data_IF_701304803955
#
_entry.id   IF_701304803955
#
_cell.length_a   1.000
_cell.length_b   1.000
_cell.length_c   1.000
_cell.angle_alpha   90.00
_cell.angle_beta   90.00
_cell.angle_gamma   90.00
#
_symmetry.space_group_name_H-M   'P 1'
#
loop_
_entity.id
_entity.type
_entity.pdbx_description
1 polymer ?
#
# COMPACT_ATOMS: atom_id res chain seq x y z
N UNK A 1 31.17 12.75 6.85
CA UNK A 1 29.60 13.36 6.71
C UNK A 1 29.07 13.86 7.56
N UNK A 2 28.84 15.15 7.59
CA UNK A 2 27.68 15.72 8.97
C UNK A 2 26.75 15.38 9.15
N UNK A 3 26.28 15.29 10.27
CA UNK A 3 24.90 14.67 10.44
C UNK A 3 23.84 15.72 10.18
N UNK A 4 24.65 16.78 9.21
CA UNK A 4 23.63 18.15 8.10
C UNK A 4 22.91 17.40 7.28
N UNK A 5 23.78 16.67 6.54
CA UNK A 5 23.57 16.26 5.04
C UNK A 5 22.43 14.39 4.99
N UNK A 6 21.83 14.24 6.60
CA UNK A 6 20.80 13.46 6.68
C UNK A 6 19.49 13.71 6.43
N UNK A 7 19.44 15.23 6.44
CA UNK A 7 18.00 16.17 6.43
C UNK A 7 17.18 16.20 5.31
N UNK A 8 16.20 15.41 5.39
CA UNK A 8 14.83 15.40 3.73
C UNK A 8 15.25 14.21 3.25
N UNK A 9 16.19 13.32 3.68
CA UNK A 9 16.72 11.84 3.26
C UNK A 9 15.98 10.64 3.27
N UNK A 10 14.97 10.23 2.99
CA UNK A 10 14.36 8.60 3.44
C UNK A 10 15.51 7.85 3.42
N UNK A 11 15.80 7.54 4.98
CA UNK A 11 16.72 6.43 5.63
C UNK A 11 16.46 5.32 5.98
N UNK A 12 15.17 4.50 6.00
CA UNK A 12 14.60 3.85 6.15
C UNK A 12 13.13 3.25 6.34
N UNK A 13 13.06 2.46 6.12
CA UNK A 13 11.54 1.59 5.83
C UNK A 13 11.49 0.81 6.50
N UNK A 14 10.00 0.06 7.55
CA UNK A 14 9.86 -0.33 8.37
C UNK A 14 8.74 -1.34 8.26
N UNK A 15 8.63 -2.39 8.38
CA UNK A 15 7.18 -3.19 7.81
C UNK A 15 7.19 -3.41 9.11
N UNK A 16 5.30 -2.95 9.44
CA UNK A 16 4.79 -3.03 10.99
C UNK A 16 3.68 -4.41 10.48
N UNK A 17 3.47 -5.35 10.96
CA UNK A 17 2.53 -6.55 10.56
C UNK A 17 2.10 -7.26 11.48
N UNK A 18 1.24 -7.90 11.72
CA UNK A 18 0.46 -8.83 12.42
C UNK A 18 0.97 -10.59 12.28
N UNK A 19 1.81 -10.71 11.29
CA UNK A 19 2.33 -11.91 11.24
C UNK A 19 3.71 -11.42 10.36
N UNK A 20 4.94 -11.55 11.55
CA UNK A 20 6.27 -11.21 10.85
C UNK A 20 7.03 -12.89 9.93
N UNK A 21 6.75 -13.26 10.45
CA UNK A 21 7.07 -14.83 9.32
C UNK A 21 6.10 -15.22 8.14
N UNK A 22 4.72 -15.26 7.82
CA UNK A 22 4.31 -14.89 6.82
C UNK A 22 4.94 -13.64 5.98
N UNK A 23 5.43 -12.55 6.72
CA UNK A 23 6.02 -10.89 5.65
C UNK A 23 7.20 -12.08 5.33
N UNK A 24 7.98 -12.32 6.14
CA UNK A 24 9.91 -13.11 5.97
C UNK A 24 9.15 -14.28 4.82
N UNK A 25 8.40 -14.81 4.97
CA UNK A 25 8.21 -15.83 3.52
C UNK A 25 7.12 -15.37 2.36
N UNK A 26 6.62 -14.13 2.12
CA UNK A 26 6.58 -13.14 1.12
C UNK A 26 7.62 -12.75 0.33
N UNK A 27 8.01 -11.52 0.98
CA UNK A 27 8.60 -10.58 0.42
C UNK A 27 9.43 -10.86 -0.20
N UNK A 28 10.74 -11.94 -0.26
CA UNK A 28 11.69 -12.60 -0.85
C UNK A 28 11.19 -13.61 -2.44
N UNK A 29 10.19 -13.99 -2.15
CA UNK A 29 9.49 -14.21 -3.74
C UNK A 29 8.95 -13.34 -4.55
N UNK A 30 9.09 -12.15 -4.28
CA UNK A 30 8.58 -10.80 -4.82
C UNK A 30 9.44 -10.27 -5.38
N UNK A 31 10.15 -9.64 -4.44
CA UNK A 31 11.37 -9.15 -4.91
C UNK A 31 12.61 -9.38 -4.73
N UNK A 32 13.82 -9.28 -4.59
CA UNK A 32 15.09 -9.77 -4.03
C UNK A 32 15.87 -9.61 -3.14
N UNK A 33 15.36 -10.12 -2.21
CA UNK A 33 15.32 -9.78 -1.00
C UNK A 33 15.05 -10.60 -0.09
N UNK A 34 16.11 -10.92 0.84
CA UNK A 34 16.68 -11.69 1.99
C UNK A 34 16.19 -10.96 3.30
N UNK A 35 16.44 -12.12 4.60
CA UNK A 35 15.96 -11.56 6.12
C UNK A 35 17.29 -12.12 6.59
N UNK A 36 17.65 -10.90 7.41
CA UNK A 36 18.88 -11.20 8.45
C UNK A 36 18.59 -10.93 9.76
N UNK A 37 19.19 -11.61 10.61
CA UNK A 37 19.32 -11.26 12.12
C UNK A 37 19.52 -9.85 12.67
N UNK A 38 18.49 -9.26 13.37
CA UNK A 38 18.90 -8.29 13.98
C UNK A 38 19.70 -8.53 15.49
N UNK A 39 20.13 -7.50 16.39
CA UNK A 39 20.75 -7.42 17.78
C UNK A 39 19.20 -7.28 18.33
N UNK A 40 18.24 -6.65 18.43
CA UNK A 40 16.86 -6.04 18.73
C UNK A 40 16.72 -7.41 18.82
N UNK A 41 15.81 -7.79 20.01
CA UNK A 41 15.13 -8.76 20.17
C UNK A 41 12.91 -8.72 19.25
N UNK A 42 13.28 -9.70 18.66
CA UNK A 42 11.99 -9.58 17.41
C UNK A 42 11.72 -8.62 16.40
N UNK A 43 13.01 -7.58 15.81
CA UNK A 43 13.40 -7.09 14.98
C UNK A 43 14.09 -8.22 13.67
N UNK A 44 13.53 -7.96 12.55
CA UNK A 44 14.41 -8.42 11.25
C UNK A 44 14.89 -7.26 10.44
N UNK A 45 15.51 -7.55 10.06
CA UNK A 45 16.66 -6.72 8.72
C UNK A 45 16.41 -7.49 7.37
N UNK A 46 15.39 -6.50 6.46
CA UNK A 46 15.38 -6.12 5.36
C UNK A 46 16.71 -6.37 3.97
N UNK A 47 16.89 -7.34 3.46
CA UNK A 47 18.81 -7.12 2.74
C UNK A 47 17.96 -6.62 1.22
N UNK A 48 18.99 -5.97 0.57
CA UNK A 48 19.37 -5.78 -0.91
C UNK A 48 20.29 -6.23 -1.43
N UNK A 49 20.84 -7.92 -1.83
CA UNK A 49 22.29 -7.65 -1.77
C UNK A 49 23.09 -7.44 -0.22
N UNK A 50 23.92 -7.02 -0.39
CA UNK A 50 24.63 -6.55 0.89
C UNK A 50 24.31 -5.58 1.71
N UNK A 51 23.21 -4.32 1.04
CA UNK A 51 22.30 -3.76 1.80
C UNK A 51 21.40 -3.79 2.33
N UNK A 52 21.12 -3.36 3.97
CA UNK A 52 20.17 -3.41 4.79
C UNK A 52 19.54 -1.71 3.73
N UNK A 53 18.06 -2.62 3.76
CA UNK A 53 17.30 -1.56 3.33
C UNK A 53 15.96 -1.25 3.91
N UNK A 54 15.54 -2.16 5.13
CA UNK A 54 14.90 -1.86 6.17
C UNK A 54 14.79 -2.75 7.29
N UNK A 55 13.22 -3.05 8.37
CA UNK A 55 13.11 -3.80 8.96
C UNK A 55 11.85 -4.30 8.98
N UNK A 56 11.56 -5.53 9.96
CA UNK A 56 10.49 -5.92 9.90
C UNK A 56 9.83 -6.39 11.47
N UNK A 57 9.01 -5.85 11.75
CA UNK A 57 8.66 -6.01 13.32
C UNK A 57 7.25 -6.63 13.09
N UNK A 58 6.76 -7.12 14.28
CA UNK A 58 5.19 -7.19 15.15
C UNK A 58 4.67 -5.43 14.88
N UNK A 59 3.22 -5.82 14.47
CA UNK A 59 2.42 -4.22 15.45
C UNK A 59 2.53 -4.41 16.60
N UNK A 60 3.17 -3.24 17.60
CA UNK A 60 2.86 -2.86 18.83
C UNK A 60 1.60 -3.48 19.41
N UNK A 61 1.71 -4.16 20.82
CA UNK A 61 0.19 -4.15 21.38
C UNK A 61 -0.58 -2.41 21.16
N UNK A 62 0.18 -1.79 21.51
CA UNK A 62 -0.71 -0.16 21.81
C UNK A 62 -1.23 0.11 20.46
N UNK A 63 -0.91 -0.19 19.38
CA UNK A 63 -1.38 -0.03 17.85
C UNK A 63 -3.07 -0.12 17.53
N UNK A 64 -3.36 -0.72 18.70
CA UNK A 64 -4.72 -0.80 18.70
C UNK A 64 -5.14 -1.80 17.31
N UNK A 65 -6.05 -0.91 16.72
CA UNK A 65 -6.56 -1.76 15.33
C UNK A 65 -5.80 -1.11 13.76
N UNK A 66 -4.79 -0.67 13.86
CA UNK A 66 -4.10 -0.26 13.05
C UNK A 66 -3.60 -1.47 12.22
N UNK A 67 -3.53 -1.15 10.82
CA UNK A 67 -3.69 -2.41 10.09
C UNK A 67 -2.02 -2.27 9.68
N UNK A 68 -1.69 -3.89 8.67
CA UNK A 68 0.02 -3.64 8.40
C UNK A 68 0.14 -2.98 7.48
N UNK A 69 1.27 -2.09 7.79
CA UNK A 69 2.04 -0.94 6.63
C UNK A 69 3.03 -0.43 6.74
N UNK A 70 3.83 -0.27 5.74
CA UNK A 70 5.00 0.41 5.77
C UNK A 70 5.30 1.63 6.06
N UNK A 71 6.10 2.04 7.03
CA UNK A 71 6.53 3.29 7.78
C UNK A 71 8.02 3.58 6.94
N UNK A 72 7.56 4.94 6.99
CA UNK A 72 9.27 5.73 5.84
C UNK A 72 9.73 6.48 7.06
N UNK A 73 10.96 6.23 6.80
CA UNK A 73 11.83 6.91 7.77
C UNK A 73 12.53 8.22 7.33
N UNK A 74 11.93 9.66 7.65
CA UNK A 74 13.21 10.41 6.57
C UNK A 74 14.50 11.09 7.77
N UNK A 75 15.45 11.33 7.21
CA UNK A 75 16.90 11.68 7.76
C UNK A 75 16.41 13.28 8.66
N UNK A 76 16.99 13.63 9.75
CA UNK A 76 17.51 14.41 10.78
C UNK A 76 18.44 14.56 11.39
N UNK A 77 18.44 15.97 11.68
CA UNK A 77 20.11 16.08 12.32
C UNK A 77 19.81 16.28 14.08
N UNK A 78 18.08 16.46 14.26
CA UNK A 78 17.89 16.56 15.70
C UNK A 78 16.48 16.13 15.30
N UNK A 79 16.20 15.39 15.79
CA UNK A 79 14.63 14.02 15.96
C UNK A 79 13.85 15.19 16.94
N UNK A 80 14.61 15.67 17.73
CA UNK A 80 13.78 16.37 19.06
C UNK A 80 12.96 18.52 18.91
N UNK A 81 14.01 18.60 18.26
CA UNK A 81 14.05 19.95 17.34
C UNK A 81 12.98 19.71 16.32
N UNK A 82 13.29 18.63 15.31
CA UNK A 82 12.33 18.31 14.50
C UNK A 82 11.03 17.96 14.92
N UNK A 83 10.48 17.42 15.54
CA UNK A 83 9.39 17.12 16.53
C UNK A 83 8.85 18.37 16.96
N UNK A 84 9.74 19.58 17.26
CA UNK A 84 9.22 20.18 17.98
C UNK A 84 8.55 21.31 16.95
N UNK A 85 9.51 21.55 15.84
CA UNK A 85 9.00 22.26 14.27
C UNK A 85 7.58 21.72 13.79
N UNK A 86 8.12 20.22 13.57
CA UNK A 86 6.90 19.64 12.86
C UNK A 86 5.33 19.87 13.82
N UNK A 87 5.51 19.91 14.40
CA UNK A 87 4.25 20.63 15.89
C UNK A 87 3.61 21.88 15.98
N UNK A 88 4.82 23.07 15.34
CA UNK A 88 4.49 24.30 15.26
C UNK A 88 3.86 24.46 14.02
N UNK A 89 4.34 23.32 13.12
CA UNK A 89 3.28 23.03 11.47
C UNK A 89 2.09 22.65 11.51
N UNK A 90 1.96 22.29 12.70
CA UNK A 90 0.59 21.46 12.90
C UNK A 90 0.42 19.85 12.93
N UNK A 91 1.48 19.36 12.58
CA UNK A 91 1.59 17.57 12.55
C UNK A 91 1.37 17.29 14.52
N UNK A 92 1.52 16.13 14.03
CA UNK A 92 1.11 15.71 16.27
C UNK A 92 1.97 14.16 16.52
N UNK A 93 2.89 14.60 17.48
CA UNK A 93 3.63 13.22 17.86
C UNK A 93 3.00 12.24 17.88
N UNK A 94 3.13 10.94 17.63
CA UNK A 94 2.62 9.61 18.03
C UNK A 94 2.72 9.08 18.55
N UNK A 95 4.65 8.80 18.30
CA UNK A 95 5.45 8.31 19.26
C UNK A 95 6.32 9.46 19.90
N UNK A 96 6.58 9.73 20.66
CA UNK A 96 7.90 10.81 21.13
C UNK A 96 9.23 10.38 21.30
N UNK A 97 9.85 11.20 21.07
CA UNK A 97 11.56 11.13 20.72
C UNK A 97 11.95 9.62 21.52
N UNK A 98 12.74 8.46 21.16
CA UNK A 98 12.91 7.44 21.29
C UNK A 98 14.57 6.94 21.62
N UNK A 99 15.74 6.69 21.94
CA UNK A 99 16.64 6.28 21.60
C UNK A 99 16.90 4.53 20.98
N UNK A 100 17.14 4.27 20.24
CA UNK A 100 17.42 3.22 19.61
C UNK A 100 19.17 2.60 19.93
N UNK A 101 19.63 1.85 21.25
CA UNK A 101 20.90 1.52 21.70
C UNK A 101 21.62 1.35 20.53
N UNK A 102 22.82 2.29 20.37
CA UNK A 102 23.69 1.26 18.89
C UNK A 102 23.15 2.26 17.72
N UNK A 103 22.19 2.36 17.29
CA UNK A 103 21.79 2.67 16.06
C UNK A 103 21.29 4.28 16.19
N UNK A 104 20.30 4.49 16.49
CA UNK A 104 20.10 6.36 16.75
C UNK A 104 18.96 6.83 17.76
N UNK A 105 18.52 7.67 16.96
CA UNK A 105 17.53 8.23 17.99
C UNK A 105 16.22 8.76 16.83
N UNK A 106 15.09 8.39 17.37
CA UNK A 106 13.60 8.28 16.19
C UNK A 106 12.66 8.60 17.17
N UNK A 107 11.47 9.49 15.87
CA UNK A 107 10.18 9.74 16.90
C UNK A 107 9.08 9.18 15.79
N UNK A 108 7.55 8.75 16.09
CA UNK A 108 6.90 9.02 14.89
C UNK A 108 5.81 9.82 14.87
N UNK A 109 5.42 10.80 13.89
CA UNK A 109 4.91 11.69 13.60
C UNK A 109 3.49 11.47 12.77
N UNK A 110 2.88 12.07 12.35
CA UNK A 110 1.02 12.16 11.75
C UNK A 110 1.19 14.00 11.56
N UNK A 111 1.50 14.08 9.76
CA UNK A 111 1.61 15.39 9.48
C UNK A 111 0.12 15.95 9.78
N UNK A 112 0.12 17.30 9.17
CA UNK A 112 -1.69 17.94 9.43
C UNK A 112 -2.44 17.39 8.59
N UNK A 113 -2.86 16.41 7.39
CA UNK A 113 -3.77 15.23 7.09
C UNK A 113 -3.80 14.13 7.87
N UNK A 114 -3.03 13.86 8.45
CA UNK A 114 -3.27 12.65 9.61
C UNK A 114 -1.96 11.23 8.22
N UNK A 115 -1.15 11.56 7.69
CA UNK A 115 -0.13 10.95 7.02
C UNK A 115 1.09 10.48 8.18
N UNK A 116 1.07 9.52 8.33
CA UNK A 116 2.17 8.91 9.42
C UNK A 116 3.61 8.23 9.00
N UNK A 117 4.69 9.27 9.21
CA UNK A 117 6.22 8.91 8.84
C UNK A 117 7.24 9.32 10.30
N UNK A 118 8.07 8.92 10.24
CA UNK A 118 9.16 8.47 11.71
C UNK A 118 9.68 9.65 11.08
N UNK A 119 10.93 9.80 11.42
CA UNK A 119 11.96 10.89 11.59
C UNK A 119 12.98 10.47 12.20
N UNK A 120 14.11 10.12 12.05
CA UNK A 120 15.58 9.42 12.24
C UNK A 120 16.85 10.46 12.44
N UNK A 121 17.61 10.24 13.81
CA UNK A 121 18.86 10.84 13.53
C UNK A 121 19.45 8.89 14.07
N UNK A 122 20.80 9.18 12.54
CA UNK A 122 21.40 7.88 12.45
C UNK A 122 22.79 7.91 13.70
N UNK A 123 22.62 6.92 14.36
CA UNK A 123 24.36 6.95 15.27
C UNK A 123 25.16 7.07 14.07
N UNK A 124 25.25 6.48 13.06
CA UNK A 124 26.79 6.33 12.60
C UNK A 124 26.61 6.86 11.10
N UNK A 125 26.28 8.36 11.32
CA UNK A 125 26.24 8.91 9.92
C UNK A 125 25.17 8.29 8.98
N UNK A 126 24.88 9.18 7.88
CA UNK A 126 23.27 9.16 6.45
C UNK A 126 24.04 7.83 6.16
N UNK A 127 23.00 6.84 5.23
CA UNK A 127 23.24 5.93 4.58
C UNK A 127 24.01 6.37 3.33
N UNK A 128 24.67 5.34 2.65
CA UNK A 128 25.15 6.28 1.36
C UNK A 128 24.23 6.63 -0.16
N UNK A 129 24.92 7.89 -0.51
CA UNK A 129 23.53 8.18 -1.63
C UNK A 129 24.00 7.80 -2.84
N UNK A 130 22.96 8.04 -4.05
CA UNK A 130 23.51 6.93 -5.29
C UNK A 130 22.06 6.89 -5.97
N UNK A 131 22.20 6.53 -7.45
CA UNK A 131 20.85 6.21 -7.79
C UNK A 131 20.27 4.43 -6.91
N UNK A 132 19.30 4.14 -7.10
CA UNK A 132 18.81 3.13 -6.45
C UNK A 132 19.17 2.02 -7.27
N UNK A 133 19.78 0.99 -5.94
CA UNK A 133 19.98 0.18 -6.63
C UNK A 133 19.01 -1.18 -6.71
N UNK A 134 18.87 -2.61 -7.69
CA UNK A 134 17.80 -3.27 -7.78
C UNK A 134 17.56 -3.61 -6.15
N UNK A 135 16.52 -3.71 -5.87
CA UNK A 135 16.38 -4.15 -4.51
C UNK A 135 16.00 -3.20 -3.65
N UNK A 136 16.47 -2.03 -3.73
CA UNK A 136 16.18 -0.90 -3.07
C UNK A 136 15.12 0.34 -3.32
N UNK A 137 14.73 1.25 -2.03
CA UNK A 137 13.49 2.19 -2.51
C UNK A 137 14.12 3.10 -3.54
N UNK A 138 13.54 3.23 -4.36
CA UNK A 138 13.58 3.89 -5.38
C UNK A 138 12.54 5.59 -5.58
N UNK A 139 11.36 5.73 -5.23
CA UNK A 139 10.21 6.75 -5.13
C UNK A 139 9.50 6.59 -4.01
N UNK A 140 8.84 7.65 -3.52
CA UNK A 140 8.31 7.69 -2.21
C UNK A 140 6.72 8.45 -2.35
N UNK A 141 5.62 8.10 -2.63
CA UNK A 141 4.26 8.37 -2.70
C UNK A 141 3.92 8.90 -1.73
N UNK A 142 3.35 10.11 -1.62
CA UNK A 142 2.28 10.68 -0.53
C UNK A 142 0.60 11.39 -1.04
N UNK A 143 -0.06 10.21 -0.70
CA UNK A 143 -1.52 10.31 -0.49
C UNK A 143 -1.76 10.98 0.30
N UNK A 144 -2.80 12.54 0.19
CA UNK A 144 -3.16 13.30 1.24
C UNK A 144 -4.31 13.92 0.54
N UNK A 145 -5.18 14.66 1.45
CA UNK A 145 -6.37 15.65 1.43
C UNK A 145 -6.11 16.84 0.92
N UNK A 146 -4.81 17.50 1.30
CA UNK A 146 -4.51 18.89 0.36
C UNK A 146 -2.76 18.79 -0.10
N UNK A 147 -2.74 18.70 -1.64
CA UNK A 147 -1.32 18.21 -1.98
C UNK A 147 -0.70 19.66 -1.14
N UNK A 148 -1.36 21.34 -1.97
CA UNK A 148 -0.54 22.34 -1.50
C UNK A 148 -0.08 22.53 -0.13
N UNK A 149 -0.47 22.18 0.92
CA UNK A 149 -0.18 22.38 2.05
C UNK A 149 0.59 21.17 2.63
N UNK A 150 0.61 19.99 1.90
CA UNK A 150 1.56 18.54 2.24
C UNK A 150 3.04 19.50 2.03
N UNK A 151 3.10 20.27 0.27
CA UNK A 151 4.15 20.67 -0.32
C UNK A 151 4.79 21.41 0.92
N UNK A 152 4.03 22.90 1.18
CA UNK A 152 4.42 23.95 2.24
C UNK A 152 4.98 22.63 3.63
N UNK A 153 4.24 21.79 4.43
CA UNK A 153 4.59 21.17 5.62
C UNK A 153 5.46 20.66 5.17
N UNK A 154 6.16 20.00 4.79
CA UNK A 154 7.42 18.36 3.73
C UNK A 154 8.14 20.01 3.72
N UNK A 155 8.11 20.88 2.42
CA UNK A 155 9.26 22.20 2.35
C UNK A 155 9.97 22.44 3.69
N UNK A 156 9.37 22.94 4.52
CA UNK A 156 9.55 23.57 5.52
C UNK A 156 10.08 22.96 6.48
N UNK A 157 9.61 21.61 6.78
CA UNK A 157 10.35 20.75 7.84
C UNK A 157 11.57 20.12 7.37
N UNK A 158 11.80 19.65 5.92
CA UNK A 158 12.54 18.97 5.65
C UNK A 158 13.59 19.67 4.30
N UNK A 159 13.04 20.74 3.80
CA UNK A 159 14.39 21.73 2.49
C UNK A 159 13.36 20.59 1.76
N UNK A 160 12.30 20.08 1.38
CA UNK A 160 12.13 19.41 0.13
C UNK A 160 11.49 20.68 -0.61
N UNK A 161 11.46 20.68 -1.90
CA UNK A 161 11.64 21.87 -3.34
C UNK A 161 10.61 21.16 -4.13
N UNK A 162 9.46 22.09 -4.40
CA UNK A 162 8.87 21.53 -5.41
C UNK A 162 8.87 21.55 -6.59
N UNK A 163 8.62 20.40 -7.21
CA UNK A 163 9.05 19.49 -8.38
C UNK A 163 7.89 20.12 -9.83
N UNK A 164 8.03 19.60 -10.81
CA UNK A 164 7.01 19.91 -11.70
C UNK A 164 5.42 18.83 -11.26
N UNK A 165 4.27 19.65 -11.79
CA UNK A 165 3.15 18.81 -11.77
C UNK A 165 2.62 18.38 -12.56
N UNK A 166 1.94 17.07 -12.74
CA UNK A 166 1.63 16.17 -13.91
C UNK A 166 -0.19 16.40 -13.70
N UNK A 167 -0.97 16.87 -14.73
CA UNK A 167 -2.10 16.75 -14.18
C UNK A 167 -2.66 15.68 -15.13
N UNK A 168 -3.41 14.44 -13.62
CA UNK A 168 -3.69 13.30 -14.10
C UNK A 168 -5.36 13.19 -13.87
N UNK A 169 -6.09 14.06 -14.63
CA UNK A 169 -6.94 14.33 -14.76
C UNK A 169 -7.94 14.54 -13.58
N UNK A 170 -9.52 13.63 -13.80
CA UNK A 170 -10.20 14.05 -12.67
C UNK A 170 -9.45 13.40 -11.40
N UNK A 171 -8.47 12.35 -11.15
CA UNK A 171 -7.73 12.44 -10.08
C UNK A 171 -6.46 13.50 -9.01
N UNK A 172 -6.71 14.53 -10.53
CA UNK A 172 -5.66 16.06 -9.93
C UNK A 172 -4.17 15.94 -9.97
N UNK A 173 -3.81 17.15 -9.53
CA UNK A 173 -2.55 17.09 -10.16
C UNK A 173 -1.63 16.02 -9.20
N UNK A 174 -0.69 15.22 -9.66
CA UNK A 174 0.28 14.51 -9.39
C UNK A 174 1.69 15.66 -9.46
N UNK A 175 1.83 16.05 -7.83
CA UNK A 175 3.09 17.03 -7.72
C UNK A 175 4.17 16.20 -7.35
N UNK A 176 5.20 16.52 -8.09
CA UNK A 176 6.94 16.13 -8.41
C UNK A 176 7.31 16.98 -7.28
N UNK A 177 8.10 16.22 -5.99
CA UNK A 177 9.18 17.04 -5.12
C UNK A 177 10.41 16.28 -5.02
N UNK A 178 11.35 17.31 -4.41
CA UNK A 178 12.60 17.20 -5.13
C UNK A 178 13.71 17.50 -3.50
N UNK A 179 14.72 16.41 -3.16
CA UNK A 179 15.78 16.74 -2.14
C UNK A 179 17.11 16.79 -3.26
N UNK A 180 17.78 18.11 -2.50
CA UNK A 180 18.94 18.36 -3.26
C UNK A 180 19.04 18.47 -4.85
N UNK A 181 17.93 19.22 -5.54
CA UNK A 181 17.48 18.72 -6.71
C UNK A 181 17.59 17.84 -7.61
N UNK A 182 17.05 16.77 -7.04
CA UNK A 182 16.86 15.23 -7.69
C UNK A 182 15.28 14.70 -7.34
N UNK A 183 14.74 14.64 -8.14
CA UNK A 183 13.44 14.35 -7.79
C UNK A 183 13.04 12.52 -6.73
N UNK A 184 12.72 12.77 -5.69
CA UNK A 184 12.19 11.84 -4.92
C UNK A 184 10.85 10.98 -4.65
N UNK A 185 9.98 11.61 -5.03
CA UNK A 185 8.80 10.95 -4.73
C UNK A 185 7.79 12.10 -5.22
N UNK A 186 6.49 11.88 -5.28
CA UNK A 186 5.36 12.84 -5.62
C UNK A 186 4.24 12.72 -4.37
N UNK A 187 3.28 13.47 -4.64
CA UNK A 187 2.31 14.32 -3.71
C UNK A 187 0.95 13.83 -4.34
N UNK A 188 -0.41 13.31 -3.84
CA UNK A 188 -1.32 13.16 -5.13
C UNK A 188 -2.28 13.48 -4.50
N UNK A 189 -3.45 13.41 -4.48
CA UNK A 189 -5.12 13.28 -3.28
C UNK A 189 -5.49 11.93 -3.77
N UNK A 190 -5.48 11.56 -2.52
CA UNK A 190 -6.40 10.03 -1.97
C UNK A 190 -7.22 9.95 -2.80
N UNK A 191 -7.64 8.72 -3.13
CA UNK A 191 -8.85 8.51 -3.84
C UNK A 191 -9.93 8.02 -3.38
N UNK A 192 -10.91 8.65 -3.44
CA UNK A 192 -12.29 8.45 -2.30
C UNK A 192 -12.37 8.53 -0.77
N UNK A 193 -13.78 8.89 -0.47
CA UNK A 193 -13.35 9.63 0.65
C UNK A 193 -13.51 8.81 1.51
N UNK A 194 -13.33 7.69 1.53
CA UNK A 194 -12.65 6.56 2.77
C UNK A 194 -11.14 5.94 2.94
N UNK A 195 -10.21 6.67 2.29
CA UNK A 195 -8.74 6.70 1.77
C UNK A 195 -8.17 7.94 2.77
N UNK A 196 -7.58 6.87 3.95
CA UNK A 196 -6.48 8.17 4.90
C UNK A 196 -5.47 7.94 4.02
N UNK A 197 -4.97 9.99 4.55
CA UNK A 197 -3.95 10.14 4.12
C UNK A 197 -2.28 8.83 4.15
N UNK A 198 -1.57 8.39 3.72
CA UNK A 198 -1.08 7.63 3.65
C UNK A 198 0.86 7.89 3.00
N UNK A 199 1.88 7.22 3.33
CA UNK A 199 3.01 6.77 2.28
C UNK A 199 3.19 6.12 1.53
N UNK A 200 3.35 5.70 0.42
CA UNK A 200 3.53 4.42 -0.28
C UNK A 200 5.13 4.33 -1.26
N UNK A 201 5.93 3.69 -0.45
CA UNK A 201 7.04 3.40 -0.71
C UNK A 201 7.24 2.60 -2.16
N UNK A 202 8.14 2.67 -3.24
CA UNK A 202 8.38 1.78 -4.23
C UNK A 202 9.58 1.25 -4.64
N UNK A 203 9.53 0.15 -4.72
CA UNK A 203 11.21 -1.08 -4.83
C UNK A 203 11.34 -0.66 -5.98
N UNK A 204 12.56 -0.46 -6.48
CA UNK A 204 13.14 -0.77 -7.68
C UNK A 204 13.13 -2.20 -8.08
N UNK A 205 13.10 -2.36 -8.68
CA UNK A 205 12.96 -4.05 -9.84
C UNK A 205 13.46 -4.26 -11.41
N UNK A 206 13.44 -5.06 -11.46
CA UNK A 206 13.76 -5.42 -13.09
C UNK A 206 12.86 -5.38 -13.97
N UNK A 207 11.50 -6.23 -13.60
CA UNK A 207 10.46 -6.58 -14.23
C UNK A 207 9.09 -6.29 -12.90
N UNK A 208 7.96 -5.35 -13.21
CA UNK A 208 7.09 -5.25 -12.50
C UNK A 208 5.76 -6.45 -12.94
N UNK A 209 6.03 -6.92 -14.02
CA UNK A 209 4.99 -8.09 -14.62
C UNK A 209 5.23 -9.34 -13.89
N UNK A 210 6.71 -9.65 -13.81
CA UNK A 210 7.12 -10.88 -13.21
C UNK A 210 6.84 -10.65 -11.32
N UNK A 211 7.15 -9.56 -10.75
CA UNK A 211 6.71 -9.36 -9.42
C UNK A 211 5.34 -9.37 -9.36
N UNK A 212 4.43 -8.73 -10.01
CA UNK A 212 3.15 -8.72 -9.99
C UNK A 212 2.45 -10.58 -9.46
N UNK A 213 3.16 -11.22 -10.76
CA UNK A 213 2.66 -12.68 -11.15
C UNK A 213 3.22 -13.21 -9.86
N UNK A 214 4.40 -13.17 -8.99
CA UNK A 214 4.64 -13.63 -8.38
C UNK A 214 4.13 -13.36 -6.65
N UNK A 215 3.91 -12.32 -6.90
CA UNK A 215 3.15 -11.39 -5.40
C UNK A 215 1.93 -12.29 -5.53
N UNK A 216 1.28 -12.55 -6.63
CA UNK A 216 0.08 -12.88 -6.78
C UNK A 216 -0.12 -14.57 -6.39
N UNK A 217 0.60 -15.45 -6.62
CA UNK A 217 1.17 -16.53 -6.67
C UNK A 217 1.06 -17.16 -5.13
N UNK A 218 2.02 -15.85 -4.38
CA UNK A 218 2.21 -15.68 -2.88
C UNK A 218 1.46 -15.55 -2.18
N UNK A 219 -0.01 -15.06 -2.58
CA UNK A 219 -1.07 -14.75 -1.69
C UNK A 219 -1.20 -13.16 -1.94
N UNK A 220 -0.52 -12.19 -2.44
CA UNK A 220 -0.88 -11.00 -2.75
C UNK A 220 -1.63 -10.84 -3.29
N UNK A 221 -2.29 -9.66 -2.91
CA UNK A 221 -3.33 -8.72 -3.90
C UNK A 221 -2.88 -7.72 -4.86
N UNK A 222 -3.04 -7.50 -6.30
CA UNK A 222 -2.90 -6.32 -7.06
C UNK A 222 -4.04 -5.48 -7.06
N UNK A 223 -3.12 -4.12 -6.71
CA UNK A 223 -4.25 -2.78 -6.60
C UNK A 223 -4.52 -2.28 -7.85
N UNK A 224 -2.84 -1.86 -8.08
CA UNK A 224 -3.16 -1.04 -9.56
C UNK A 224 -1.77 -1.76 -10.64
N UNK A 225 -1.54 -1.31 -11.94
CA UNK A 225 -1.05 -1.98 -12.75
C UNK A 225 -1.00 -3.26 -13.09
N UNK A 226 0.20 -3.68 -13.85
CA UNK A 226 1.15 -3.09 -13.92
C UNK A 226 0.94 -1.75 -15.16
N UNK A 227 1.72 -0.94 -15.10
CA UNK A 227 1.85 0.41 -15.91
C UNK A 227 2.74 0.81 -16.31
N UNK A 228 3.01 1.64 -17.31
CA UNK A 228 3.73 2.68 -17.60
C UNK A 228 3.51 4.04 -17.13
N UNK A 229 4.54 4.66 -16.77
CA UNK A 229 4.20 5.96 -16.25
C UNK A 229 4.92 6.90 -17.28
N UNK A 230 4.29 8.60 -16.60
CA UNK A 230 5.07 9.82 -17.30
C UNK A 230 6.75 9.18 -17.07
N UNK A 231 7.64 9.20 -18.15
CA UNK A 231 8.95 9.23 -17.76
C UNK A 231 9.04 7.95 -18.19
N UNK A 232 8.72 6.94 -18.76
CA UNK A 232 8.97 5.57 -19.10
C UNK A 232 8.92 4.31 -18.07
N UNK A 233 9.01 4.77 -16.89
CA UNK A 233 9.14 3.53 -15.87
C UNK A 233 7.38 2.78 -15.52
N UNK A 234 7.67 1.31 -15.35
CA UNK A 234 6.41 0.66 -15.16
C UNK A 234 6.17 0.81 -13.62
N UNK A 235 4.69 0.24 -13.18
CA UNK A 235 4.77 0.33 -11.69
C UNK A 235 3.66 -0.89 -11.59
N UNK A 236 3.55 -1.05 -10.20
CA UNK A 236 3.03 -1.92 -9.84
C UNK A 236 2.39 -1.89 -7.96
N UNK A 237 1.23 -1.70 -7.91
CA UNK A 237 1.19 -1.25 -6.64
C UNK A 237 -0.05 -2.63 -6.09
N UNK A 238 0.46 -2.95 -4.86
CA UNK A 238 0.13 -4.57 -4.59
C UNK A 238 0.03 -3.96 -3.04
N UNK A 239 -1.17 -5.72 -1.92
CA UNK A 239 -0.64 -5.36 -1.24
C UNK A 239 -0.15 -6.91 -0.68
N UNK A 240 0.35 -6.81 0.48
CA UNK A 240 0.89 -8.50 1.30
C UNK A 240 -0.09 -9.20 1.35
N UNK A 241 -0.46 -10.15 2.03
CA UNK A 241 -1.04 -11.11 2.31
C UNK A 241 -1.67 -10.66 3.87
N UNK A 242 -0.77 -10.45 4.52
CA UNK A 242 -1.50 -9.18 5.73
C UNK A 242 -2.03 -7.88 5.89
N UNK A 243 -2.03 -7.32 4.47
CA UNK A 243 -2.62 -6.13 4.29
C UNK A 243 -1.80 -5.07 4.16
N UNK A 244 -0.39 -5.02 3.74
CA UNK A 244 0.61 -4.08 3.84
C UNK A 244 0.57 -3.93 2.66
N UNK A 245 0.35 -2.20 2.04
CA UNK A 245 0.31 -2.00 0.87
C UNK A 245 2.04 -1.63 0.64
N UNK A 246 2.57 -2.07 -0.67
CA UNK A 246 3.70 -1.91 -1.22
C UNK A 246 3.25 -1.57 -2.18
N UNK A 247 4.84 -0.85 -3.56
CA UNK A 247 4.51 -0.88 -4.82
C UNK A 247 6.35 -1.09 -5.37
N UNK A 248 6.26 -1.42 -6.60
CA UNK A 248 7.42 -1.71 -7.63
C UNK A 248 7.60 -0.85 -8.52
N UNK A 249 8.65 -0.75 -9.22
CA UNK A 249 8.90 0.12 -9.74
C UNK A 249 10.33 0.04 -11.26
N UNK A 250 10.34 -0.50 -12.35
CA UNK A 250 10.72 -0.92 -13.21
C UNK A 250 11.33 0.19 -13.99
N UNK A 251 12.44 0.61 -13.66
CA UNK A 251 13.33 1.59 -15.11
C UNK A 251 12.50 1.75 -16.31
N UNK A 252 12.64 2.65 -16.87
CA UNK A 252 11.99 2.68 -18.36
C UNK A 252 12.66 2.05 -19.44
N UNK A 253 12.06 0.99 -20.17
CA UNK A 253 12.30 -0.09 -20.90
C UNK A 253 12.93 0.57 -21.95
N UNK A 254 14.22 0.44 -21.85
CA UNK A 254 15.49 1.01 -23.38
C UNK A 254 14.50 0.51 -24.81
N UNK A 255 13.74 1.08 -25.54
CA UNK A 255 13.16 0.77 -26.77
C UNK A 255 14.32 -0.53 -27.74
N UNK A 256 14.62 -1.79 -27.23
CA UNK A 256 14.84 -2.44 -28.38
C UNK A 256 14.99 -2.08 -29.19
N UNK A 257 15.55 -1.12 -30.28
CA UNK A 257 16.00 -0.81 -31.38
C UNK A 257 15.41 -1.94 -32.20
N UNK A 258 14.50 -2.14 -32.50
CA UNK A 258 13.47 -2.84 -33.80
C UNK A 258 14.79 -3.27 -34.52
N UNK A 259 15.50 -4.92 -34.37
CA UNK A 259 16.09 -4.65 -35.41
C UNK A 259 15.94 -3.96 -36.95
N UNK A 260 17.12 -3.57 -37.25
CA UNK A 260 16.81 -2.59 -38.57
C UNK A 260 16.14 -3.68 -39.62
N UNK A 261 15.33 -3.89 -40.45
CA UNK A 261 14.93 -5.18 -41.29
C UNK A 261 15.95 -5.44 -41.84
N UNK A 262 16.15 -7.05 -41.62
CA UNK A 262 16.94 -7.66 -42.18
C UNK A 262 16.31 -7.56 -43.83
N UNK A 263 17.47 -6.85 -44.84
CA UNK A 263 17.59 -6.92 -46.05
C UNK A 263 16.90 -7.76 -46.95
N UNK A 264 15.30 -7.69 -47.27
CA UNK A 264 14.74 -9.05 -48.49
C UNK A 264 16.10 -9.61 -49.30
N UNK A 265 16.63 -10.81 -48.95
CA UNK A 265 17.32 -11.15 -49.97
C UNK A 265 16.91 -11.14 -51.70
N UNK A 266 17.90 -10.65 -51.98
CA UNK A 266 17.74 -10.93 -53.40
C UNK A 266 16.80 -11.62 -53.96
N UNK A 267 16.09 -12.02 -54.76
CA UNK A 267 15.78 -13.05 -55.61
C UNK A 267 16.87 -14.07 -56.41
N UNK A 268 16.76 -14.82 -55.72
CA UNK A 268 17.73 -15.66 -56.65
C UNK A 268 17.34 -16.09 -58.01
N UNK A 269 17.68 -16.16 -59.13
CA UNK A 269 17.09 -16.68 -60.38
C UNK A 269 16.58 -18.45 -60.29
N UNK A 270 15.79 -17.77 -60.98
CA UNK A 270 14.46 -19.52 -61.13
C UNK A 270 15.47 -20.66 -62.02
N UNK A 271 15.89 -21.60 -61.59
CA UNK A 271 16.14 -22.76 -62.42
C UNK A 271 15.04 -23.24 -63.93
N UNK A 272 15.48 -24.07 -64.95
CA UNK A 272 14.52 -24.31 -65.64
C UNK A 272 13.91 -25.94 -65.12
N UNK A 273 12.62 -25.93 -65.70
CA UNK A 273 11.79 -26.88 -65.48
C UNK A 273 12.26 -28.40 -65.68
N UNK A 274 11.92 -29.34 -65.36
CA UNK A 274 12.12 -30.79 -65.76
C UNK A 274 10.99 -32.02 -65.13
N UNK A 275 10.66 -32.71 -65.99
CA UNK A 275 9.65 -33.02 -65.91
C UNK A 275 9.12 -34.53 -65.01
N UNK A 276 8.11 -34.82 -64.39
CA UNK A 276 7.26 -35.59 -63.68
C UNK A 276 7.66 -36.78 -64.67
N UNK A 277 8.02 -38.36 -63.66
CA UNK A 277 6.90 -38.84 -63.84
C UNK A 277 5.90 -39.12 -62.54
N UNK A 278 4.78 -40.30 -63.01
CA UNK A 278 3.57 -40.67 -61.86
C UNK A 278 4.23 -42.23 -61.10
N UNK A 279 2.90 -41.75 -60.28
CA UNK A 279 2.40 -43.10 -59.49
C UNK A 279 2.90 -43.92 -58.95
N UNK A 280 2.52 -44.38 -57.57
CA UNK A 280 2.37 -45.35 -57.72
C UNK A 280 1.72 -45.57 -55.49
N UNK A 281 0.81 -46.17 -55.61
CA UNK A 281 -0.44 -46.11 -54.33
C UNK A 281 0.31 -47.21 -53.59
N UNK A 282 0.01 -47.22 -52.24
CA UNK A 282 -0.53 -48.06 -51.48
C UNK A 282 -0.65 -47.83 -49.56
N UNK A 283 -1.66 -47.91 -49.81
CA UNK A 283 -2.15 -48.05 -48.50
C UNK A 283 -2.47 -49.34 -47.43
N UNK A 284 -2.28 -50.35 -46.92
CA UNK A 284 -3.24 -50.58 -45.89
C UNK A 284 -3.07 -50.70 -44.60
N UNK A 285 -4.47 -49.81 -43.68
CA UNK A 285 -5.47 -50.25 -42.99
C UNK A 285 -4.28 -50.72 -42.03
N UNK A 286 -5.36 -50.41 -40.72
CA UNK A 286 -6.40 -50.91 -38.84
C UNK A 286 -5.40 -52.13 -38.69
N UNK A 287 -4.87 -51.33 -36.96
CA UNK A 287 -6.03 -52.87 -36.37
C UNK A 287 -5.91 -52.21 -34.54
N UNK A 288 -7.48 -51.95 -34.26
CA UNK A 288 -7.57 -51.84 -32.96
C UNK A 288 -6.95 -52.74 -31.90
N UNK A 289 -6.97 -52.21 -30.32
CA UNK A 289 -7.41 -53.14 -29.68
C UNK A 289 -7.20 -51.91 -28.03
N UNK A 290 -8.75 -52.63 -27.74
CA UNK A 290 -8.97 -52.05 -25.91
C UNK A 290 -9.06 -53.90 -25.42
N UNK A 291 -9.05 -53.82 -24.34
CA UNK A 291 -10.21 -54.29 -23.18
C UNK A 291 -9.32 -53.72 -22.07
N UNK A 292 -10.09 -53.65 -20.77
CA UNK A 292 -10.67 -54.12 -20.03
C UNK A 292 -10.20 -54.03 -18.53
N UNK A 293 -10.86 -53.43 -17.58
CA UNK A 293 -11.49 -53.00 -16.49
C UNK A 293 -10.80 -53.90 -15.33
N UNK A 294 -10.82 -54.22 -14.25
CA UNK A 294 -11.50 -55.02 -12.74
C UNK A 294 -10.69 -53.76 -12.02
N UNK A 295 -12.16 -53.40 -11.16
CA UNK A 295 -12.90 -53.82 -10.32
C UNK A 295 -12.16 -53.62 -8.98
N UNK A 296 -12.31 -53.70 -7.25
CA UNK A 296 -13.31 -53.32 -6.53
C UNK A 296 -12.88 -52.43 -5.22
N UNK A 297 -13.98 -51.78 -4.91
CA UNK A 297 -14.58 -51.87 -3.62
C UNK A 297 -14.15 -51.22 -2.16
N UNK A 298 -14.74 -50.38 -2.02
CA UNK A 298 -15.38 -49.84 -0.80
C UNK A 298 -15.11 -49.10 0.10
N UNK A 299 -14.84 -47.99 0.87
CA UNK A 299 -15.71 -48.17 2.20
C UNK A 299 -16.27 -46.41 2.31
N UNK A 300 -17.24 -46.87 2.59
CA UNK A 300 -18.04 -45.14 3.02
C UNK A 300 -18.03 -44.76 4.25
N UNK A 301 -17.58 -43.30 4.81
CA UNK A 301 -17.67 -42.58 5.58
C UNK A 301 -18.45 -41.44 5.53
N UNK A 302 -19.67 -40.86 6.08
CA UNK A 302 -20.28 -40.14 6.15
C UNK A 302 -20.31 -38.90 6.31
N UNK A 303 -20.82 -37.69 5.66
CA UNK A 303 -20.75 -36.44 5.46
C UNK A 303 -21.52 -35.87 6.73
N UNK A 304 -21.42 -35.09 7.70
CA UNK A 304 -22.20 -34.56 8.38
C UNK A 304 -22.87 -33.07 7.63
N UNK A 305 -24.42 -32.83 7.68
CA UNK A 305 -25.34 -31.19 7.09
C UNK A 305 -24.79 -30.59 7.00
N UNK A 306 -24.79 -29.98 5.62
CA UNK A 306 -24.95 -28.35 5.32
C UNK A 306 -26.70 -27.77 5.20
N UNK A 307 -27.19 -27.81 6.13
CA UNK A 307 -28.35 -27.44 6.64
C UNK A 307 -27.91 -25.78 7.89
N UNK A 308 -27.01 -26.13 8.43
CA UNK A 308 -26.91 -24.75 9.64
C UNK A 308 -26.29 -23.16 8.89
N UNK A 309 -25.44 -23.46 7.94
CA UNK A 309 -24.52 -22.26 7.35
C UNK A 309 -25.36 -21.33 6.69
N UNK A 310 -26.73 -21.60 5.85
CA UNK A 310 -27.39 -21.00 5.19
C UNK A 310 -28.36 -20.20 5.27
N UNK A 311 -28.83 -20.60 6.82
CA UNK A 311 -29.75 -19.65 7.97
C UNK A 311 -29.04 -18.47 8.63
N UNK A 312 -27.76 -18.89 8.79
CA UNK A 312 -26.64 -17.43 9.22
C UNK A 312 -26.34 -16.83 8.36
N UNK A 313 -26.13 -16.54 7.14
CA UNK A 313 -25.61 -15.99 5.99
C UNK A 313 -26.63 -15.49 5.17
N UNK A 314 -28.00 -15.61 5.28
CA UNK A 314 -29.46 -15.01 4.79
C UNK A 314 -29.70 -13.47 6.17
N UNK A 315 -29.48 -14.37 7.48
CA UNK A 315 -29.45 -12.87 8.52
C UNK A 315 -29.00 -12.16 8.55
N UNK A 316 -27.19 -12.08 8.07
CA UNK A 316 -25.99 -11.72 8.19
C UNK A 316 -26.36 -10.87 7.19
N UNK A 317 -26.85 -10.95 5.46
CA UNK A 317 -27.09 -10.05 4.53
C UNK A 317 -28.42 -8.96 4.81
N UNK A 318 -28.82 -9.66 5.49
CA UNK A 318 -30.47 -8.63 6.02
C UNK A 318 -30.25 -7.78 6.98
N UNK A 319 -29.03 -8.10 7.21
CA UNK A 319 -28.45 -7.27 8.86
C UNK A 319 -27.72 -6.15 8.23
N UNK A 320 -26.86 -6.24 6.87
CA UNK A 320 -26.04 -5.12 6.11
C UNK A 320 -26.87 -4.23 5.22
N UNK A 321 -28.08 -4.93 4.63
CA UNK A 321 -28.63 -4.26 4.15
C UNK A 321 -29.88 -3.02 5.00
N UNK A 322 -29.81 -3.34 6.34
CA UNK A 322 -30.29 -2.32 7.01
C UNK A 322 -29.92 -1.21 7.39
N UNK A 323 -27.94 -1.51 7.81
CA UNK A 323 -26.95 -0.72 8.09
C UNK A 323 -26.99 0.23 7.14
N UNK A 324 -26.91 -0.59 5.82
CA UNK A 324 -26.72 0.42 4.31
C UNK A 324 -27.87 1.29 4.52
N UNK A 325 -29.09 1.19 4.28
CA UNK A 325 -29.88 1.99 4.44
C UNK A 325 -29.74 2.89 5.14
N UNK A 326 -29.33 2.86 6.55
CA UNK A 326 -29.57 3.72 7.66
C UNK A 326 -28.59 4.78 7.39
N UNK A 327 -27.37 4.23 6.78
CA UNK A 327 -26.13 5.01 6.29
C UNK A 327 -26.39 5.97 5.23
N UNK A 328 -27.25 5.49 4.21
CA UNK A 328 -27.53 6.14 3.30
C UNK A 328 -28.72 7.79 3.60
N UNK A 329 -29.49 7.05 4.99
CA UNK A 329 -30.29 8.43 4.90
C UNK A 329 -29.66 9.29 6.01
N UNK A 330 -28.64 8.92 6.77
CA UNK A 330 -28.01 9.33 7.59
C UNK A 330 -27.33 10.80 6.77
N UNK A 331 -26.72 10.19 5.51
CA UNK A 331 -25.22 10.88 4.79
C UNK A 331 -26.69 11.94 3.89
N UNK A 332 -27.36 12.20 3.71
CA UNK A 332 -28.83 12.35 2.95
C UNK A 332 -28.56 13.51 4.00
N UNK A 333 -29.50 13.09 5.19
CA UNK A 333 -29.82 14.56 6.45
C UNK A 333 -28.45 14.82 6.44
N UNK A 334 -27.09 14.89 6.60
CA UNK A 334 -25.99 15.93 6.53
C UNK A 334 -25.86 16.75 5.31
N UNK A 335 -25.56 16.12 4.31
CA UNK A 335 -25.79 17.10 3.21
C UNK A 335 -27.15 18.35 3.31
N UNK A 336 -28.51 17.75 3.23
CA UNK A 336 -29.31 18.83 3.18
C UNK A 336 -28.93 19.68 4.18
N UNK A 337 -28.37 19.60 5.38
CA UNK A 337 -27.75 20.73 6.58
C UNK A 337 -26.72 20.98 6.25
N UNK A 338 -25.55 20.42 5.51
CA UNK A 338 -24.90 21.89 4.99
C UNK A 338 -24.72 21.99 3.90
N UNK A 339 -26.12 21.90 2.97
CA UNK A 339 -26.30 22.19 2.33
C UNK A 339 -27.12 24.30 2.58
N UNK A 340 -28.10 24.01 3.46
CA UNK A 340 -28.81 25.41 3.85
C UNK A 340 -27.47 25.99 5.20
N UNK A 341 -26.69 25.82 5.88
CA UNK A 341 -25.46 26.13 6.54
C UNK A 341 -24.48 27.23 5.42
N UNK A 342 -24.48 26.36 4.46
CA UNK A 342 -23.62 26.99 3.18
C UNK A 342 -24.47 28.29 2.31
N UNK A 343 -25.82 28.16 2.18
CA UNK A 343 -26.43 29.38 1.89
C UNK A 343 -26.94 30.47 3.15
N UNK A 344 -26.71 29.79 4.43
CA UNK A 344 -26.84 30.81 5.53
C UNK A 344 -25.70 32.04 5.71
N UNK A 345 -24.09 31.36 5.17
CA UNK A 345 -22.97 31.83 5.31
C UNK A 345 -22.76 33.39 3.87
N UNK A 346 -23.66 33.03 3.60
CA UNK A 346 -23.51 34.13 1.94
C UNK A 346 -24.19 35.69 2.66
N UNK A 347 -24.48 35.45 4.25
CA UNK A 347 -24.80 36.97 4.90
C UNK A 347 -23.64 37.81 5.47
N UNK A 348 -23.65 38.79 5.38
CA UNK A 348 -22.63 39.63 6.52
C UNK A 348 -23.75 39.44 7.51
N UNK A 349 -22.66 38.32 8.91
CA UNK A 349 -23.48 38.76 10.21
C UNK A 349 -23.41 38.08 10.69
N UNK A 350 -22.96 36.34 9.91
CA UNK A 350 -23.56 35.29 10.24
C UNK A 350 -22.19 34.51 11.19
N UNK A 351 -21.25 34.55 11.33
CA UNK A 351 -19.83 34.15 11.74
C UNK A 351 -19.72 34.15 13.07
N UNK A 352 -20.83 34.18 14.22
CA UNK A 352 -20.96 34.24 15.71
C UNK A 352 -22.04 32.93 16.06
N UNK A 353 -22.97 32.83 14.86
CA UNK A 353 -23.85 31.79 15.28
C UNK A 353 -23.35 30.74 14.54
N UNK A 354 -22.35 30.27 13.64
CA UNK A 354 -21.92 29.07 13.82
C UNK A 354 -21.19 28.31 14.11
N UNK A 355 -20.33 28.98 15.39
CA UNK A 355 -19.58 28.59 15.83
C UNK A 355 -20.35 28.11 17.44
N UNK A 356 -21.76 28.76 17.77
CA UNK A 356 -22.17 28.36 18.58
C UNK A 356 -23.37 26.60 18.08
N UNK A 357 -23.52 26.57 16.52
CA UNK A 357 -23.92 25.63 16.39
C UNK A 357 -23.10 24.72 16.45
N UNK A 358 -21.97 24.53 15.62
CA UNK A 358 -20.87 23.34 15.81
C UNK A 358 -20.26 23.04 17.24
N UNK A 359 -20.34 24.12 18.33
CA UNK A 359 -20.20 23.22 19.44
C UNK A 359 -21.42 22.91 20.21
N UNK A 360 -22.80 22.64 19.77
CA UNK A 360 -24.01 21.96 19.70
C UNK A 360 -23.88 20.64 19.66
N UNK A 361 -23.50 20.88 17.93
CA UNK A 361 -23.17 19.34 17.39
C UNK A 361 -22.16 18.60 17.88
N UNK A 362 -21.09 18.93 18.18
CA UNK A 362 -19.75 17.89 19.24
C UNK A 362 -20.31 17.93 20.47
N UNK A 363 -21.29 18.42 21.01
CA UNK A 363 -22.00 17.79 22.01
C UNK A 363 -22.57 16.54 21.87
N UNK A 364 -23.53 16.81 21.00
CA UNK A 364 -24.42 16.02 20.53
C UNK A 364 -24.05 14.39 19.84
N UNK A 365 -22.62 14.50 19.70
CA UNK A 365 -22.07 13.52 18.50
C UNK A 365 -21.36 12.68 20.04
N UNK A 366 -20.69 13.70 21.11
CA UNK A 366 -19.93 12.94 21.91
C UNK A 366 -21.00 12.29 23.11
N UNK A 367 -22.30 12.25 23.34
CA UNK A 367 -22.93 11.83 23.94
C UNK A 367 -23.72 10.66 23.36
N UNK A 368 -24.03 10.65 21.86
CA UNK A 368 -24.68 9.49 21.24
C UNK A 368 -23.44 8.25 20.82
N UNK A 369 -22.21 8.79 20.83
CA UNK A 369 -21.31 7.60 20.85
C UNK A 369 -21.14 7.16 22.49
N UNK A 370 -21.24 7.85 23.36
CA UNK A 370 -20.94 7.05 24.63
C UNK A 370 -22.40 6.21 24.73
N UNK A 371 -23.48 6.30 24.65
CA UNK A 371 -24.64 5.39 24.28
C UNK A 371 -24.45 4.33 23.82
N UNK A 372 -23.84 4.82 22.31
CA UNK A 372 -23.83 3.09 21.25
C UNK A 372 -22.69 2.18 22.07
N UNK A 373 -21.59 3.26 22.50
CA UNK A 373 -20.36 1.92 23.42
C UNK A 373 -21.12 1.16 24.80
N UNK A 374 -21.85 1.87 25.44
CA UNK A 374 -22.50 1.04 26.47
C UNK A 374 -23.12 0.05 26.26
N UNK A 375 -24.42 0.10 25.11
CA UNK A 375 -24.87 -0.61 24.15
C UNK A 375 -24.25 -1.70 23.87
N UNK A 376 -22.96 -1.71 23.25
CA UNK A 376 -22.43 -2.87 22.86
C UNK A 376 -21.72 -3.38 23.98
N UNK A 377 -21.26 -3.03 25.19
CA UNK A 377 -20.55 -3.74 26.33
C UNK A 377 -21.92 -4.31 26.73
N UNK A 378 -22.95 -4.26 27.15
CA UNK A 378 -24.20 -5.04 27.40
C UNK A 378 -24.24 -6.10 26.64
N UNK A 379 -24.22 -5.88 25.24
CA UNK A 379 -24.23 -6.75 23.98
C UNK A 379 -23.39 -8.02 24.62
N UNK A 380 -22.06 -7.60 24.63
CA UNK A 380 -21.24 -8.76 24.59
C UNK A 380 -21.64 -9.52 26.21
N UNK A 381 -21.70 -8.65 26.85
CA UNK A 381 -21.62 -9.47 28.62
C UNK A 381 -23.12 -10.49 28.23
N UNK A 382 -23.91 -10.48 27.73
CA UNK A 382 -25.03 -10.88 27.45
C UNK A 382 -24.80 -12.55 26.68
N UNK A 383 -23.87 -12.09 25.07
CA UNK A 383 -23.54 -13.30 24.47
C UNK A 383 -22.36 -14.47 25.34
N UNK A 384 -21.52 -14.02 25.93
CA UNK A 384 -20.26 -14.50 26.94
C UNK A 384 -21.00 -15.22 28.10
N UNK A 385 -22.22 -15.38 28.20
CA UNK A 385 -23.07 -15.82 29.40
C UNK A 385 -24.11 -16.89 28.75
N UNK A 386 -24.24 -16.93 27.36
CA UNK A 386 -24.81 -17.61 26.79
C UNK A 386 -24.10 -18.77 26.48
N UNK A 387 -22.97 -18.66 26.07
CA UNK A 387 -21.77 -19.44 25.43
C UNK A 387 -21.59 -20.00 26.76
N UNK A 388 -21.49 -19.42 27.98
CA UNK A 388 -21.34 -20.61 29.41
C UNK A 388 -21.95 -21.35 30.07
N UNK A 389 -23.46 -20.98 28.96
CA UNK A 389 -24.40 -21.95 29.98
C UNK A 389 -24.52 -23.19 28.70
N UNK A 390 -23.49 -23.31 27.64
CA UNK A 390 -23.75 -24.37 26.66
C UNK A 390 -22.69 -25.59 26.72
N UNK A 391 -21.37 -24.94 27.59
CA UNK A 391 -20.04 -25.88 28.26
C UNK A 391 -21.13 -26.85 29.47
#
# INVERSE_FOLDING_TARGET
MSNADVLGRFVWHELLTNDTAGAAAFYPKVLPWRTAPSSMPGYTIWMAGQTQIGGLMALPSEAGSTPPHWLVYVGTPNVDSTCSQAQGLGARVVKPPADIPNVGRFAVLSDPQGATFAVFTPGGGPPPGGAPAQGTFSWHELATTDVAEAVRFYGQLFGWTKGPGHDMGSMGIYQLFQHGGTQVGGICNVQGPSTAPSWLSYVHIADCGRAVAAGKAAGGRLLHGPMEVPGGSWIAMMLDPQGGAFAVQEAPRVAQAKPAGAAKPAAAPKPPAAAKPAAAAAKPAAAAAKPAAASSAARAAAAPKRVAATKVAKRAKKGARKVRRTARKTARKVRRTGRKAARKMARPGARRAVRKAARKTARATRRGGRRVARRARVAGRRLRRAVRRRR
#
